data_IF_461639456483
#
_entry.id   IF_461639456483
#
_cell.length_a   1.000
_cell.length_b   1.000
_cell.length_c   1.000
_cell.angle_alpha   90.00
_cell.angle_beta   90.00
_cell.angle_gamma   90.00
#
_symmetry.space_group_name_H-M   'P 1'
#
loop_
_entity.id
_entity.type
_entity.pdbx_description
1 polymer ?
#
# COMPACT_ATOMS: atom_id res chain seq x y z
N UNK A 1 21.32 17.67 6.46
CA UNK A 1 19.50 16.88 6.46
C UNK A 1 19.59 15.70 5.30
N UNK A 2 20.53 16.47 4.18
CA UNK A 2 20.10 15.44 3.25
C UNK A 2 20.96 13.96 3.32
N UNK A 3 22.49 14.26 4.12
CA UNK A 3 22.66 13.10 4.26
C UNK A 3 22.26 11.62 5.58
N UNK A 4 21.84 12.67 6.32
CA UNK A 4 21.17 11.39 7.37
C UNK A 4 19.72 10.75 6.39
N UNK A 5 19.06 11.62 5.85
CA UNK A 5 17.99 11.14 5.09
C UNK A 5 18.27 10.03 3.84
N UNK A 6 19.53 10.47 3.20
CA UNK A 6 19.92 9.21 2.02
C UNK A 6 20.46 8.26 3.03
N UNK A 7 21.08 8.32 4.21
CA UNK A 7 21.62 6.83 4.92
C UNK A 7 20.04 6.13 5.58
N UNK A 8 19.15 7.14 5.86
CA UNK A 8 17.95 5.96 6.50
C UNK A 8 16.82 5.56 5.20
N UNK A 9 17.59 6.86 3.55
CA UNK A 9 16.75 5.50 2.93
C UNK A 9 17.25 4.31 2.57
N UNK A 10 18.72 4.45 2.05
CA UNK A 10 19.20 3.05 2.02
C UNK A 10 19.04 2.02 3.25
N UNK A 11 19.56 2.71 4.21
CA UNK A 11 19.53 1.78 5.23
C UNK A 11 18.70 0.75 5.82
N UNK A 12 17.33 1.17 5.30
CA UNK A 12 15.88 0.67 5.89
C UNK A 12 15.74 0.09 4.37
N UNK A 13 16.15 0.35 3.27
CA UNK A 13 15.65 -0.29 1.70
C UNK A 13 16.82 -1.56 1.91
N UNK A 14 17.94 -1.65 2.09
CA UNK A 14 18.53 -2.94 2.44
C UNK A 14 17.77 -3.79 2.98
N UNK A 15 17.72 -2.88 4.67
CA UNK A 15 17.11 -3.81 5.63
C UNK A 15 15.65 -4.12 5.16
N UNK A 16 14.59 -3.89 4.33
CA UNK A 16 13.79 -4.66 3.90
C UNK A 16 13.40 -5.58 2.46
N UNK A 17 15.00 -5.34 1.87
CA UNK A 17 15.56 -6.54 0.60
C UNK A 17 15.75 -7.50 1.73
N UNK A 18 16.38 -7.63 2.44
CA UNK A 18 16.91 -8.80 2.88
C UNK A 18 16.47 -9.15 4.06
N UNK A 19 15.67 -8.29 5.17
CA UNK A 19 14.55 -8.76 5.68
C UNK A 19 14.21 -10.45 5.74
N UNK A 20 13.33 -11.25 6.40
CA UNK A 20 12.34 -12.26 6.39
C UNK A 20 11.03 -11.65 6.48
N UNK A 21 10.40 -11.65 4.99
CA UNK A 21 9.34 -10.56 5.66
C UNK A 21 8.01 -11.35 6.52
N UNK A 22 7.83 -13.01 6.90
CA UNK A 22 7.45 -13.57 7.69
C UNK A 22 7.01 -15.06 7.27
N UNK A 23 8.55 -15.84 6.85
CA UNK A 23 8.13 -16.87 6.02
C UNK A 23 7.74 -18.23 6.83
N UNK A 24 6.39 -18.47 6.25
CA UNK A 24 5.85 -19.69 6.75
C UNK A 24 6.93 -20.81 6.06
N UNK A 25 7.47 -22.06 7.13
CA UNK A 25 8.08 -22.83 6.95
C UNK A 25 7.56 -24.39 7.82
N UNK A 26 8.29 -25.15 7.62
CA UNK A 26 7.67 -26.46 8.30
C UNK A 26 8.31 -26.42 9.63
N UNK A 27 8.97 -25.98 10.31
CA UNK A 27 9.30 -25.63 11.67
C UNK A 27 9.03 -24.83 12.37
N UNK A 28 8.31 -23.71 11.66
CA UNK A 28 7.23 -23.05 12.26
C UNK A 28 5.65 -22.98 12.05
N UNK A 29 5.42 -23.86 11.48
CA UNK A 29 4.06 -24.05 11.03
C UNK A 29 3.10 -24.68 12.29
N UNK A 30 3.57 -25.46 13.22
CA UNK A 30 2.89 -25.34 14.22
C UNK A 30 2.81 -24.21 15.32
N UNK A 31 3.68 -23.15 15.24
CA UNK A 31 3.31 -22.23 15.79
C UNK A 31 2.17 -21.03 14.90
N UNK A 32 2.53 -20.97 13.40
CA UNK A 32 1.31 -20.31 13.15
C UNK A 32 0.16 -20.72 12.44
N UNK A 33 -0.23 -22.42 12.82
CA UNK A 33 -1.14 -22.91 12.07
C UNK A 33 -2.40 -22.59 12.96
N UNK A 34 -2.40 -22.06 13.82
CA UNK A 34 -4.27 -22.03 15.35
C UNK A 34 -3.34 -20.18 15.32
N UNK A 35 -2.91 -19.50 14.79
CA UNK A 35 -2.27 -18.07 15.52
C UNK A 35 -3.92 -17.44 15.25
N UNK A 36 -4.62 -17.44 14.15
CA UNK A 36 -6.04 -17.12 13.49
C UNK A 36 -6.96 -18.15 13.37
N UNK A 37 -8.05 -17.68 13.46
CA UNK A 37 -8.84 -18.70 13.39
C UNK A 37 -9.71 -18.17 11.83
N UNK A 38 -10.16 -19.68 10.78
CA UNK A 38 -10.72 -19.72 9.89
C UNK A 38 -12.22 -18.81 9.92
N UNK A 39 -12.34 -18.08 8.98
CA UNK A 39 -13.55 -17.46 8.77
C UNK A 39 -14.71 -17.81 7.92
N UNK A 40 -14.17 -18.87 6.76
CA UNK A 40 -14.89 -19.64 6.19
C UNK A 40 -15.35 -18.82 5.18
N UNK A 41 -14.88 -17.46 5.00
CA UNK A 41 -15.60 -16.44 3.50
C UNK A 41 -14.03 -16.44 2.59
N UNK A 42 -12.89 -15.76 3.35
CA UNK A 42 -11.78 -15.15 2.46
C UNK A 42 -10.89 -16.40 3.09
N UNK A 43 -10.82 -16.78 4.04
CA UNK A 43 -9.73 -17.75 4.70
C UNK A 43 -10.61 -19.28 4.67
N UNK A 44 -10.20 -20.18 4.20
CA UNK A 44 -10.78 -21.63 4.02
C UNK A 44 -9.39 -22.22 3.87
N UNK A 45 -9.50 -23.81 4.33
CA UNK A 45 -8.83 -24.50 4.55
C UNK A 45 -8.13 -25.06 2.78
N UNK A 46 -6.90 -24.41 2.81
CA UNK A 46 -6.07 -24.36 1.51
C UNK A 46 -5.03 -25.31 1.04
N UNK A 47 -4.95 -25.80 0.26
CA UNK A 47 -3.10 -26.66 0.29
C UNK A 47 -2.48 -26.07 -0.80
N UNK A 48 -1.59 -26.02 -0.32
CA UNK A 48 -0.41 -25.10 -0.93
C UNK A 48 0.00 -26.16 -1.81
N UNK A 49 0.22 -26.38 -3.45
CA UNK A 49 0.45 -27.53 -3.91
C UNK A 49 2.53 -27.34 -3.94
N UNK A 50 2.74 -26.07 -3.71
CA UNK A 50 4.32 -25.62 -4.06
C UNK A 50 4.72 -26.54 -2.61
N UNK A 51 4.23 -25.78 -1.49
CA UNK A 51 4.88 -26.02 -0.66
C UNK A 51 4.42 -26.97 0.31
N UNK A 52 3.75 -27.36 -0.16
CA UNK A 52 3.14 -28.83 0.51
C UNK A 52 2.68 -29.12 1.82
N UNK A 53 1.68 -28.17 2.07
CA UNK A 53 0.62 -27.65 3.08
C UNK A 53 -0.17 -27.49 3.23
N UNK A 54 -0.74 -27.15 4.55
CA UNK A 54 -1.91 -26.83 4.33
C UNK A 54 -1.50 -24.77 4.61
N UNK A 55 -2.27 -24.32 3.90
CA UNK A 55 -1.70 -22.59 4.81
C UNK A 55 -2.67 -22.45 5.85
N UNK A 56 -2.53 -21.56 6.75
CA UNK A 56 -2.67 -20.95 7.98
C UNK A 56 -3.69 -20.06 7.38
N UNK A 57 -4.62 -19.90 8.43
CA UNK A 57 -5.13 -18.49 8.02
C UNK A 57 -4.61 -16.92 7.56
N UNK A 58 -4.75 -16.19 6.70
CA UNK A 58 -4.35 -14.89 6.69
C UNK A 58 -3.12 -15.46 5.99
N UNK A 59 -2.59 -16.58 5.53
CA UNK A 59 -1.05 -16.81 4.69
C UNK A 59 -2.11 -16.64 3.08
N UNK A 60 -0.43 -16.48 2.16
CA UNK A 60 -0.38 -16.34 0.92
C UNK A 60 0.63 -16.90 0.50
N UNK A 61 0.83 -17.88 -0.25
CA UNK A 61 2.10 -18.20 -1.17
C UNK A 61 2.43 -16.86 -2.53
N UNK A 62 3.04 -16.27 -2.28
CA UNK A 62 3.98 -15.44 -3.32
C UNK A 62 4.43 -16.44 -4.23
N UNK A 63 4.31 -16.33 -5.69
CA UNK A 63 5.03 -16.76 -6.96
C UNK A 63 6.59 -16.76 -7.00
N UNK A 64 6.44 -15.39 -7.07
CA UNK A 64 8.03 -15.11 -7.08
C UNK A 64 8.97 -15.23 -6.18
N UNK A 65 8.77 -15.10 -4.77
CA UNK A 65 9.29 -15.59 -3.85
C UNK A 65 9.00 -16.89 -3.64
N UNK A 66 8.63 -17.90 -4.15
CA UNK A 66 8.28 -19.19 -4.33
C UNK A 66 7.95 -19.99 -2.39
N UNK A 67 7.45 -18.78 -2.15
CA UNK A 67 7.16 -19.71 -0.33
C UNK A 67 6.13 -19.05 0.35
N UNK A 68 5.34 -19.28 1.23
CA UNK A 68 4.07 -18.82 1.92
C UNK A 68 4.50 -17.77 2.99
N UNK A 69 3.97 -16.63 3.13
CA UNK A 69 3.88 -15.51 3.55
C UNK A 69 2.74 -15.69 4.71
N UNK A 70 2.91 -15.26 6.18
CA UNK A 70 1.71 -15.01 7.16
C UNK A 70 1.64 -13.29 6.52
N UNK A 71 0.45 -13.11 6.87
CA UNK A 71 -0.24 -11.56 6.92
C UNK A 71 0.30 -11.04 5.01
N UNK A 72 0.43 -11.72 4.54
CA UNK A 72 1.25 -11.02 3.19
C UNK A 72 0.27 -10.05 2.69
N UNK A 73 0.80 -9.03 2.93
CA UNK A 73 0.26 -7.80 2.14
C UNK A 73 0.36 -7.85 0.62
N UNK A 74 1.16 -7.93 0.10
CA UNK A 74 2.05 -7.89 -1.51
C UNK A 74 3.62 -8.12 -1.82
N UNK A 75 3.95 -8.44 -2.87
CA UNK A 75 5.12 -8.10 -3.35
C UNK A 75 5.69 -7.48 -3.81
N UNK A 76 6.63 -6.27 -3.91
CA UNK A 76 6.55 -5.48 -3.60
C UNK A 76 8.26 -5.46 -4.69
N UNK A 77 8.16 -5.17 -6.19
CA UNK A 77 9.41 -4.95 -7.06
C UNK A 77 10.23 -4.34 -6.75
N UNK A 78 9.82 -2.74 -5.66
CA UNK A 78 10.24 -1.76 -5.50
C UNK A 78 11.90 -1.92 -4.49
N UNK A 79 11.36 -3.17 -3.57
CA UNK A 79 12.20 -3.77 -2.56
C UNK A 79 12.89 -5.32 -2.88
N UNK A 80 12.08 -5.71 -4.10
CA UNK A 80 12.61 -7.25 -4.16
C UNK A 80 12.49 -7.98 -3.08
N UNK A 81 11.29 -8.15 -2.69
CA UNK A 81 10.72 -8.40 -1.54
C UNK A 81 9.01 -8.78 -1.48
N UNK A 82 8.88 -9.53 -0.48
CA UNK A 82 7.21 -9.30 0.19
C UNK A 82 7.82 -8.65 1.03
N UNK A 83 6.11 -7.99 1.12
CA UNK A 83 5.96 -7.15 2.63
C UNK A 83 4.72 -7.96 3.35
N UNK A 84 5.04 -8.53 4.69
CA UNK A 84 4.29 -9.28 5.35
C UNK A 84 4.53 -9.19 6.74
N UNK A 85 3.47 -9.59 7.76
CA UNK A 85 3.72 -9.97 9.03
C UNK A 85 4.89 -9.13 9.79
N UNK A 86 6.34 -9.68 9.34
CA UNK A 86 7.50 -9.11 10.15
C UNK A 86 7.77 -8.00 9.47
N UNK A 87 7.81 -7.73 8.22
CA UNK A 87 8.67 -5.94 7.90
C UNK A 87 7.58 -5.38 7.24
N UNK A 88 6.07 -5.39 7.71
CA UNK A 88 5.37 -4.49 7.15
C UNK A 88 5.45 -3.10 7.91
N UNK A 89 5.63 -2.66 9.41
CA UNK A 89 6.29 -1.48 10.08
C UNK A 89 7.29 -1.03 9.22
N UNK A 90 8.51 -2.15 8.46
CA UNK A 90 9.55 -1.16 8.04
C UNK A 90 9.24 -0.60 6.60
N UNK A 91 8.32 -1.06 5.58
CA UNK A 91 7.73 -0.78 4.75
C UNK A 91 7.07 0.16 5.13
N UNK A 92 5.91 0.55 5.84
CA UNK A 92 5.68 1.79 6.16
C UNK A 92 5.96 3.24 6.33
N UNK A 93 7.41 2.76 7.02
CA UNK A 93 8.57 3.37 7.27
C UNK A 93 9.46 3.90 6.60
N UNK A 94 9.46 3.20 5.12
CA UNK A 94 10.00 3.34 3.66
C UNK A 94 9.54 4.59 2.98
N UNK A 95 7.94 3.93 3.09
CA UNK A 95 7.29 4.90 2.52
C UNK A 95 7.19 6.61 3.09
N UNK A 96 7.21 6.82 4.61
CA UNK A 96 7.48 7.69 4.61
C UNK A 96 8.55 8.66 4.41
N UNK A 97 9.86 7.59 4.68
CA UNK A 97 10.85 8.30 3.92
C UNK A 97 11.20 8.72 2.85
N UNK A 98 10.61 8.32 2.09
CA UNK A 98 10.45 8.13 0.26
C UNK A 98 9.40 9.34 0.29
N UNK A 99 8.23 9.86 0.88
CA UNK A 99 7.29 10.93 1.10
C UNK A 99 8.51 12.58 1.12
N UNK A 100 8.97 11.96 2.63
CA UNK A 100 9.94 13.08 2.79
C UNK A 100 10.95 13.62 2.36
N UNK A 101 11.75 12.55 1.05
CA UNK A 101 12.42 12.84 0.37
C UNK A 101 11.83 13.34 -1.11
N UNK A 102 10.84 13.13 -1.29
CA UNK A 102 9.91 13.86 -2.61
C UNK A 102 9.70 14.90 -2.31
N UNK A 103 8.92 15.55 -0.87
CA UNK A 103 8.50 16.41 -0.54
C UNK A 103 10.22 17.93 -0.49
N UNK A 104 10.74 17.33 0.58
CA UNK A 104 11.97 18.06 0.34
C UNK A 104 12.70 18.24 -0.68
N UNK A 105 13.12 17.21 -1.72
CA UNK A 105 13.79 17.74 -2.84
C UNK A 105 12.28 18.58 -3.68
N UNK A 106 11.45 18.27 -3.98
CA UNK A 106 10.60 19.79 -4.64
C UNK A 106 10.17 20.36 -4.03
N UNK A 107 10.54 21.27 -2.76
CA UNK A 107 11.05 22.63 -2.21
C UNK A 107 11.83 22.85 -2.62
N UNK A 108 13.24 22.32 -2.43
CA UNK A 108 14.57 22.88 -2.80
C UNK A 108 14.56 23.55 -4.48
N UNK A 109 13.71 22.43 -5.06
CA UNK A 109 13.69 22.82 -6.43
C UNK A 109 12.50 24.10 -6.86
N UNK A 110 11.56 24.36 -5.79
CA UNK A 110 10.64 25.51 -5.74
C UNK A 110 11.35 26.76 -5.34
N UNK A 111 12.27 26.28 -4.13
CA UNK A 111 13.35 27.90 -3.69
C UNK A 111 14.02 28.31 -5.12
N UNK A 112 14.96 26.98 -5.56
CA UNK A 112 15.50 27.75 -6.60
C UNK A 112 14.62 28.49 -8.13
N UNK A 113 13.61 27.93 -8.13
CA UNK A 113 12.98 28.58 -9.12
C UNK A 113 12.47 29.77 -8.72
N UNK A 114 12.16 29.79 -7.80
CA UNK A 114 11.26 31.34 -6.61
C UNK A 114 12.56 32.86 -6.45
N UNK A 115 13.86 32.21 -6.82
CA UNK A 115 14.57 32.43 -6.36
C UNK A 115 15.01 33.68 -7.46
N UNK A 116 14.92 32.87 -8.85
CA UNK A 116 15.58 33.42 -10.11
C UNK A 116 14.34 33.85 -10.68
N UNK A 117 12.94 34.04 -10.16
CA UNK A 117 11.98 34.15 -10.96
C UNK A 117 11.79 35.98 -10.47
N UNK A 118 12.09 35.40 -8.95
CA UNK A 118 12.39 36.84 -8.13
C UNK A 118 13.37 38.00 -9.02
N UNK A 119 14.45 37.61 -9.02
CA UNK A 119 15.31 38.01 -9.74
C UNK A 119 15.21 38.88 -10.93
N UNK A 120 14.35 37.75 -11.67
CA UNK A 120 13.69 38.36 -13.25
C UNK A 120 12.55 39.77 -12.88
N UNK A 121 11.97 39.27 -11.70
CA UNK A 121 10.73 39.94 -11.77
C UNK A 121 11.63 41.61 -11.23
N UNK A 122 12.99 41.84 -9.92
CA UNK A 122 13.10 42.65 -9.96
C UNK A 122 14.02 43.71 -10.79
N UNK A 123 14.32 42.84 -11.95
CA UNK A 123 15.27 43.73 -13.48
C UNK A 123 14.32 44.15 -14.06
N UNK A 124 12.79 43.48 -14.32
CA UNK A 124 12.02 43.61 -15.39
C UNK A 124 10.72 44.91 -15.00
N UNK A 125 11.32 45.78 -13.52
CA UNK A 125 10.79 46.89 -13.74
C UNK A 125 11.56 47.98 -14.80
N UNK A 126 12.51 47.26 -15.37
CA UNK A 126 12.74 47.99 -16.68
C UNK A 126 11.88 47.73 -18.24
N UNK A 127 11.26 48.73 -18.25
CA UNK A 127 9.87 49.52 -19.34
C UNK A 127 10.56 48.91 -20.57
N UNK A 128 9.80 48.18 -21.53
CA UNK A 128 10.10 48.34 -22.97
C UNK A 128 9.02 48.91 -23.97
N UNK A 129 9.60 49.82 -24.66
CA UNK A 129 8.74 50.57 -25.45
C UNK A 129 8.40 49.75 -26.90
N UNK A 130 7.01 49.91 -27.82
CA UNK A 130 6.76 49.13 -28.20
C UNK A 130 7.19 49.78 -29.52
N UNK A 131 7.74 49.92 -30.47
CA UNK A 131 8.52 50.34 -31.68
C UNK A 131 7.67 51.21 -32.86
N UNK A 132 6.12 50.10 -32.47
CA UNK A 132 5.51 50.47 -33.79
C UNK A 132 4.25 51.52 -32.63
N UNK A 133 4.02 51.04 -31.74
CA UNK A 133 3.00 52.08 -31.09
C UNK A 133 3.32 53.11 -29.84
N UNK A 134 4.56 52.94 -29.42
CA UNK A 134 5.55 54.25 -28.62
C UNK A 134 4.68 53.66 -27.52
N UNK A 135 4.14 52.69 -27.16
CA UNK A 135 3.36 52.47 -25.91
C UNK A 135 4.72 51.63 -24.66
N UNK A 136 4.78 51.89 -23.52
CA UNK A 136 5.74 51.53 -22.68
C UNK A 136 4.99 49.89 -21.54
N UNK A 137 5.29 48.92 -22.08
CA UNK A 137 4.76 47.67 -21.80
C UNK A 137 5.67 47.47 -20.85
N UNK A 138 5.34 47.13 -19.14
CA UNK A 138 6.05 46.09 -18.16
C UNK A 138 5.85 44.83 -19.02
N UNK A 139 7.28 43.92 -18.39
CA UNK A 139 6.97 42.46 -18.65
C UNK A 139 6.07 41.49 -18.08
N UNK A 140 4.92 40.53 -18.93
CA UNK A 140 3.66 40.07 -18.54
C UNK A 140 4.53 38.83 -17.90
N UNK A 141 3.94 38.52 -16.20
CA UNK A 141 4.16 37.40 -15.09
C UNK A 141 4.58 36.12 -15.88
N UNK A 142 3.57 35.73 -17.04
CA UNK A 142 3.56 34.73 -17.68
C UNK A 142 4.90 34.45 -18.77
N UNK A 143 5.27 35.43 -19.12
CA UNK A 143 6.44 35.55 -20.12
C UNK A 143 7.74 35.06 -18.92
N UNK A 144 7.58 35.68 -18.06
CA UNK A 144 8.86 35.65 -16.96
C UNK A 144 8.62 34.12 -16.15
N UNK A 145 7.67 33.77 -15.99
CA UNK A 145 7.68 32.12 -16.00
C UNK A 145 7.86 31.39 -16.67
N UNK A 146 7.86 31.70 -18.20
CA UNK A 146 8.11 30.86 -19.07
C UNK A 146 9.23 30.89 -19.27
N UNK A 147 10.09 31.92 -19.19
CA UNK A 147 11.53 32.07 -18.91
C UNK A 147 12.78 31.27 -17.94
N UNK A 148 11.87 31.49 -16.45
CA UNK A 148 12.67 30.89 -15.74
C UNK A 148 12.62 29.18 -15.99
N UNK A 149 11.20 28.44 -16.66
CA UNK A 149 10.47 27.17 -17.09
C UNK A 149 11.65 26.91 -18.17
N UNK A 150 12.30 27.65 -18.99
CA UNK A 150 12.65 27.69 -20.09
C UNK A 150 14.46 27.53 -19.45
N UNK A 151 14.69 28.34 -19.06
CA UNK A 151 16.43 28.84 -18.50
C UNK A 151 16.95 27.31 -17.37
N UNK A 152 15.95 26.94 -16.76
CA UNK A 152 15.70 25.60 -15.72
C UNK A 152 14.89 24.53 -16.17
N UNK A 153 14.56 23.76 -17.55
CA UNK A 153 13.59 23.22 -18.10
C UNK A 153 14.22 21.19 -17.44
N UNK A 154 15.34 21.11 -17.01
CA UNK A 154 15.49 19.79 -16.23
C UNK A 154 15.11 19.89 -14.51
N UNK A 155 15.59 21.17 -14.08
CA UNK A 155 15.24 21.51 -12.79
C UNK A 155 13.37 21.44 -12.49
N UNK A 156 13.06 22.12 -13.55
CA UNK A 156 11.58 22.46 -13.39
C UNK A 156 10.55 20.51 -13.72
N UNK A 157 10.99 19.82 -14.56
CA UNK A 157 10.82 18.85 -14.81
C UNK A 157 11.16 18.00 -13.61
N UNK A 158 12.13 18.16 -13.09
CA UNK A 158 12.66 17.36 -11.93
C UNK A 158 11.80 17.53 -10.62
N UNK A 159 11.07 18.62 -9.97
CA UNK A 159 10.65 19.54 -9.52
C UNK A 159 8.44 18.64 -9.27
N UNK A 160 8.56 19.01 -11.26
CA UNK A 160 7.19 18.34 -11.12
C UNK A 160 7.08 17.15 -10.91
N UNK A 161 8.17 15.95 -11.14
CA UNK A 161 8.43 15.06 -11.30
C UNK A 161 8.28 14.24 -9.37
N UNK A 162 9.39 14.95 -8.60
CA UNK A 162 8.99 14.65 -7.36
C UNK A 162 7.48 15.22 -6.60
N UNK A 163 6.81 16.09 -6.75
CA UNK A 163 5.70 16.36 -6.83
C UNK A 163 4.15 15.50 -6.81
N UNK A 164 4.59 14.46 -8.25
CA UNK A 164 3.39 13.74 -8.49
C UNK A 164 3.81 12.44 -7.58
N UNK A 165 5.32 12.06 -7.86
CA UNK A 165 5.58 10.86 -7.18
C UNK A 165 5.26 10.82 -5.38
N UNK A 166 5.61 12.14 -5.21
CA UNK A 166 5.66 12.65 -3.64
C UNK A 166 4.00 12.29 -3.78
N UNK A 167 3.28 12.82 -4.39
CA UNK A 167 1.64 12.80 -4.15
C UNK A 167 0.85 11.11 -4.22
N UNK A 168 1.20 10.55 -5.20
CA UNK A 168 0.70 9.59 -5.54
C UNK A 168 1.57 8.05 -4.06
N UNK A 169 2.86 8.75 -3.52
CA UNK A 169 3.33 7.82 -2.83
C UNK A 169 2.49 8.37 -1.17
N UNK A 170 2.07 9.42 -1.06
CA UNK A 170 1.44 9.91 -0.18
C UNK A 170 -0.04 8.95 0.16
N UNK A 171 -0.82 8.95 -1.18
CA UNK A 171 -2.15 8.36 -1.38
C UNK A 171 -1.79 6.39 -1.04
N UNK A 172 -0.68 5.75 -1.55
CA UNK A 172 -0.52 5.09 -1.32
C UNK A 172 -0.35 4.64 0.18
N UNK A 173 0.97 5.72 0.94
CA UNK A 173 0.83 5.66 2.78
C UNK A 173 -0.82 5.63 3.17
N UNK A 174 -1.38 6.42 2.52
CA UNK A 174 -2.56 6.34 3.02
C UNK A 174 -4.28 4.77 2.81
N UNK A 175 -3.77 4.78 1.75
CA UNK A 175 -4.40 3.56 1.55
C UNK A 175 -3.88 2.14 3.03
N UNK A 176 -2.50 2.01 2.59
CA UNK A 176 -1.56 1.39 3.81
C UNK A 176 -2.33 1.23 5.25
N UNK A 177 -2.50 2.37 5.35
CA UNK A 177 -2.77 3.29 6.92
C UNK A 177 -3.90 2.78 6.99
N UNK A 178 -5.38 3.08 6.23
CA UNK A 178 -6.40 2.88 6.22
C UNK A 178 -6.90 1.00 6.61
N UNK A 179 -6.15 0.38 5.64
CA UNK A 179 -6.10 -0.86 5.93
C UNK A 179 -5.41 -1.48 7.45
N UNK A 180 -4.51 -0.85 7.51
CA UNK A 180 -4.00 -1.14 9.04
C UNK A 180 -4.81 -0.77 9.89
N UNK A 181 -5.44 0.39 9.95
CA UNK A 181 -6.21 0.71 11.33
C UNK A 181 -7.91 -0.18 11.67
N UNK A 182 -7.87 -0.87 9.75
CA UNK A 182 -8.98 -1.90 10.04
C UNK A 182 -8.39 -3.27 10.55
N UNK A 183 -7.18 -3.12 10.62
CA UNK A 183 -6.41 -4.67 11.25
C UNK A 183 -6.40 -5.54 9.75
N UNK A 184 -6.46 -4.86 8.84
CA UNK A 184 -6.44 -5.66 7.53
C UNK A 184 -5.70 -5.47 6.51
N UNK A 185 -4.51 -6.55 6.10
CA UNK A 185 -3.82 -6.33 4.61
C UNK A 185 -4.65 -6.00 3.89
N UNK A 186 -3.63 -4.83 2.45
CA UNK A 186 -4.44 -4.73 1.26
C UNK A 186 -5.30 -5.56 0.47
N UNK A 187 -4.69 -7.28 0.12
CA UNK A 187 -5.25 -8.09 -0.54
C UNK A 187 -6.68 -9.20 0.44
N UNK A 188 -6.42 -8.68 2.18
CA UNK A 188 -7.73 -8.90 2.28
C UNK A 188 -8.90 -7.59 2.43
N UNK A 189 -8.51 -6.42 2.33
CA UNK A 189 -9.46 -5.36 2.19
C UNK A 189 -10.17 -5.43 0.45
N UNK A 190 -9.26 -5.91 -0.19
CA UNK A 190 -9.83 -6.02 -1.47
C UNK A 190 -10.75 -7.26 -1.50
N UNK A 191 -11.08 -8.51 -0.50
CA UNK A 191 -11.82 -9.56 -0.69
C UNK A 191 -12.96 -9.03 -0.11
N UNK A 192 -12.50 -8.53 0.85
CA UNK A 192 -13.71 -7.99 1.87
C UNK A 192 -14.51 -6.84 1.11
N UNK A 193 -14.12 -6.15 0.36
CA UNK A 193 -14.72 -4.83 -0.85
C UNK A 193 -15.40 -5.50 -1.60
N UNK A 194 -15.11 -6.75 -2.59
CA UNK A 194 -15.60 -7.45 -3.55
C UNK A 194 -16.97 -8.48 -2.33
N UNK A 195 -16.97 -9.24 -1.40
CA UNK A 195 -17.81 -9.47 -0.78
C UNK A 195 -18.51 -8.89 -0.37
N UNK A 196 -18.78 -7.47 0.40
CA UNK A 196 -19.28 -6.24 0.16
C UNK A 196 -20.26 -6.14 -0.67
N UNK A 197 -19.77 -6.05 -2.27
CA UNK A 197 -19.87 -5.89 -3.20
C UNK A 197 -21.58 -7.00 -3.31
N UNK A 198 -21.16 -8.40 -3.20
CA UNK A 198 -21.65 -8.96 -3.43
C UNK A 198 -23.36 -9.07 -2.44
N UNK A 199 -22.75 -8.77 -1.64
CA UNK A 199 -23.85 -8.37 -0.31
C UNK A 199 -24.56 -7.86 -1.30
N UNK A 200 -24.36 -6.44 -1.56
CA UNK A 200 -24.92 -5.18 -1.99
C UNK A 200 -25.64 -5.66 -3.65
N UNK A 201 -25.19 -6.29 -4.16
CA UNK A 201 -26.09 -6.86 -5.13
C UNK A 201 -27.62 -8.07 -4.71
N UNK A 202 -27.61 -8.61 -3.51
CA UNK A 202 -28.47 -9.87 -3.09
C UNK A 202 -27.88 -10.87 -3.83
N UNK A 203 -27.14 -11.34 -4.11
CA UNK A 203 -26.19 -12.08 -4.35
C UNK A 203 -25.43 -12.88 -3.49
N UNK A 204 -26.40 -13.00 -2.72
CA UNK A 204 -26.16 -13.71 -1.36
C UNK A 204 -26.97 -15.30 -1.24
N UNK A 205 -26.20 -16.45 -0.61
CA UNK A 205 -26.88 -18.07 -0.80
C UNK A 205 -26.90 -18.05 1.08
N UNK A 206 -27.93 -18.15 1.53
CA UNK A 206 -27.89 -19.19 2.49
C UNK A 206 -28.08 -20.61 2.64
N UNK A 207 -27.11 -21.01 3.10
CA UNK A 207 -27.14 -23.04 3.28
C UNK A 207 -26.85 -23.06 4.80
N UNK A 208 -28.36 -24.02 4.68
CA UNK A 208 -28.28 -25.26 6.05
C UNK A 208 -27.07 -25.58 6.45
N UNK A 209 -26.20 -25.80 7.35
CA UNK A 209 -24.81 -26.95 7.10
C UNK A 209 -25.79 -28.37 7.67
N UNK A 210 -26.95 -28.30 7.94
CA UNK A 210 -27.48 -29.61 7.99
C UNK A 210 -28.29 -30.03 7.01
N UNK A 211 -28.48 -30.00 5.81
CA UNK A 211 -28.72 -30.27 5.10
C UNK A 211 -28.07 -30.69 4.33
N UNK A 212 -27.89 -32.39 4.02
CA UNK A 212 -26.97 -32.98 3.39
C UNK A 212 -27.23 -33.34 2.09
N UNK A 213 -28.28 -32.50 1.16
CA UNK A 213 -28.24 -32.19 -0.76
C UNK A 213 -28.13 -31.00 -0.88
N UNK A 214 -27.70 -30.33 -0.08
CA UNK A 214 -26.80 -28.65 -0.43
C UNK A 214 -25.19 -29.14 -0.58
N UNK A 215 -24.71 -29.18 -1.66
CA UNK A 215 -23.61 -29.20 -1.85
C UNK A 215 -22.69 -28.21 -1.64
N UNK A 216 -22.17 -28.28 -0.52
CA UNK A 216 -21.08 -26.95 -0.31
C UNK A 216 -20.08 -26.72 -1.86
N UNK A 217 -19.98 -25.39 -2.13
CA UNK A 217 -19.18 -25.29 -3.40
C UNK A 217 -18.25 -24.94 -2.64
N UNK A 218 -17.12 -25.46 -2.28
CA UNK A 218 -15.92 -25.59 -1.87
C UNK A 218 -14.87 -24.99 -2.90
N UNK A 219 -15.17 -24.38 -4.10
CA UNK A 219 -14.85 -23.43 -4.52
C UNK A 219 -14.96 -21.86 -4.51
N UNK A 220 -13.19 -21.55 -4.03
CA UNK A 220 -13.01 -20.61 -3.75
C UNK A 220 -14.04 -19.45 -4.23
N UNK A 221 -13.65 -18.00 -3.61
CA UNK A 221 -14.01 -16.49 -4.44
C UNK A 221 -12.24 -16.63 -4.90
N UNK A 222 -11.74 -17.17 -5.80
CA UNK A 222 -11.07 -16.33 -6.37
C UNK A 222 -11.15 -15.48 -7.17
N UNK A 223 -10.17 -14.35 -8.23
CA UNK A 223 -10.60 -13.41 -8.85
C UNK A 223 -10.70 -13.76 -10.43
N UNK A 224 -11.05 -14.81 -10.68
CA UNK A 224 -10.33 -15.02 -12.15
C UNK A 224 -11.74 -16.74 -12.54
N UNK A 225 -12.82 -16.34 -12.33
CA UNK A 225 -13.66 -17.50 -12.87
C UNK A 225 -14.91 -17.05 -13.03
N UNK A 226 -15.76 -16.60 -14.48
CA UNK A 226 -16.72 -16.36 -15.13
C UNK A 226 -17.99 -16.91 -14.98
N UNK A 227 -17.96 -17.56 -13.50
CA UNK A 227 -19.75 -18.38 -13.14
C UNK A 227 -20.17 -17.15 -12.57
N UNK A 228 -21.54 -17.13 -12.52
CA UNK A 228 -22.27 -16.34 -11.36
C UNK A 228 -22.34 -16.33 -10.26
N UNK A 229 -20.87 -15.31 -9.29
CA UNK A 229 -21.00 -15.53 -8.31
C UNK A 229 -21.64 -15.21 -7.44
N UNK A 230 -22.07 -15.87 -6.27
CA UNK A 230 -22.81 -15.72 -5.13
C UNK A 230 -22.11 -16.40 -3.90
N UNK A 231 -22.29 -15.46 -2.82
CA UNK A 231 -21.75 -15.57 -2.06
C UNK A 231 -22.24 -16.61 -0.85
N UNK A 232 -21.88 -17.62 -0.51
CA UNK A 232 -22.38 -18.85 0.32
C UNK A 232 -22.00 -18.68 1.47
N UNK A 233 -23.41 -18.50 2.56
CA UNK A 233 -22.93 -18.30 3.69
C UNK A 233 -23.90 -18.81 4.57
N UNK A 234 -23.61 -19.42 5.97
CA UNK A 234 -24.08 -20.37 6.98
C UNK A 234 -25.03 -19.14 8.32
N UNK A 235 -24.90 -18.57 8.21
CA UNK A 235 -25.01 -17.17 9.03
C UNK A 235 -24.91 -15.78 9.01
N UNK A 236 -25.52 -14.72 9.08
CA UNK A 236 -25.55 -13.49 8.67
C UNK A 236 -24.10 -13.16 9.65
N UNK A 237 -23.69 -13.49 11.17
CA UNK A 237 -22.88 -13.41 11.36
C UNK A 237 -20.66 -13.27 11.13
N UNK A 238 -21.38 -13.96 9.77
CA UNK A 238 -20.17 -14.49 8.97
C UNK A 238 -19.55 -13.27 8.40
N UNK A 239 -20.90 -12.45 8.00
CA UNK A 239 -20.10 -11.07 7.64
C UNK A 239 -19.42 -10.20 8.48
N UNK A 240 -18.95 -9.96 9.35
CA UNK A 240 -18.45 -9.59 11.00
C UNK A 240 -16.68 -10.09 10.37
N UNK A 241 -15.89 -8.89 10.51
CA UNK A 241 -14.39 -9.23 9.97
C UNK A 241 -13.81 -9.66 11.78
N UNK A 242 -13.62 -10.93 11.39
CA UNK A 242 -13.18 -12.29 12.58
C UNK A 242 -11.88 -11.25 13.33
N UNK A 243 -10.86 -11.24 12.11
CA UNK A 243 -9.74 -10.29 13.11
C UNK A 243 -9.81 -8.93 13.70
N UNK A 244 -10.65 -8.50 13.71
CA UNK A 244 -10.92 -7.07 14.34
C UNK A 244 -10.95 -6.93 15.86
N UNK A 245 -9.93 -6.15 16.12
CA UNK A 245 -9.24 -6.08 17.31
C UNK A 245 -10.38 -4.94 18.52
N UNK A 246 -11.42 -4.46 18.19
CA UNK A 246 -12.17 -3.75 18.70
C UNK A 246 -12.12 -2.58 18.77
N UNK A 247 -10.52 -1.79 18.59
CA UNK A 247 -10.56 -0.72 17.72
C UNK A 247 -9.22 0.02 16.79
N UNK A 248 -9.40 0.85 16.54
CA UNK A 248 -8.50 1.15 15.43
C UNK A 248 -7.28 1.12 15.88
N UNK A 249 -6.76 1.56 17.37
CA UNK A 249 -5.18 1.59 18.00
C UNK A 249 -5.00 -0.02 18.04
N UNK A 250 -5.97 -0.93 18.21
CA UNK A 250 -5.43 -1.86 18.73
C UNK A 250 -4.92 -3.13 17.46
N UNK A 251 -6.13 -2.64 16.13
CA UNK A 251 -5.66 -3.23 15.04
C UNK A 251 -4.58 -2.71 14.47
N UNK A 252 -3.98 -1.10 14.99
CA UNK A 252 -2.43 -0.85 14.09
C UNK A 252 -1.98 -1.65 14.89
N UNK A 253 -1.69 -1.73 15.98
CA UNK A 253 -0.46 -1.90 17.02
C UNK A 253 -0.53 -3.72 16.48
N UNK A 254 -1.66 -4.55 16.21
CA UNK A 254 -1.86 -5.91 16.24
C UNK A 254 -1.03 -6.01 14.78
N UNK A 255 -1.12 -5.12 13.97
CA UNK A 255 -0.46 -5.42 12.49
C UNK A 255 0.84 -5.05 12.00
N UNK A 256 1.32 -3.26 12.97
CA UNK A 256 2.46 -3.13 12.68
C UNK A 256 3.75 -3.83 13.73
N UNK A 257 3.06 -4.62 14.68
CA UNK A 257 3.99 -5.03 16.05
C UNK A 257 3.35 -6.89 16.24
N UNK A 258 3.16 -7.58 15.57
CA UNK A 258 2.80 -8.19 15.21
C UNK A 258 3.63 -9.53 16.72
N UNK A 259 2.81 -10.28 17.26
CA UNK A 259 3.41 -10.53 18.51
C UNK A 259 4.51 -11.75 17.97
N UNK A 260 5.47 -12.32 18.67
CA UNK A 260 6.52 -12.87 17.63
C UNK A 260 6.10 -14.20 17.14
N UNK A 261 5.93 -15.08 15.92
CA UNK A 261 6.20 -16.25 15.38
C UNK A 261 5.92 -17.47 16.61
N UNK A 262 6.74 -17.26 17.59
CA UNK A 262 7.20 -17.89 18.74
C UNK A 262 6.15 -18.14 19.87
N UNK A 263 5.17 -17.27 19.78
CA UNK A 263 4.15 -16.64 21.19
C UNK A 263 3.01 -16.70 20.34
N UNK A 264 2.21 -17.57 20.98
CA UNK A 264 0.28 -17.61 20.92
C UNK A 264 0.08 -16.12 21.06
N UNK A 265 -0.35 -15.53 20.71
CA UNK A 265 -1.86 -15.24 21.54
C UNK A 265 -2.98 -16.44 21.59
N UNK A 266 -3.54 -16.63 22.71
CA UNK A 266 -4.55 -17.21 22.54
C UNK A 266 -5.82 -16.03 22.70
N UNK A 267 -6.01 -16.03 22.03
CA UNK A 267 -7.64 -15.04 21.51
C UNK A 267 -8.78 -15.91 21.44
#
# INVERSE_FOLDING_TARGET
>A
MSLALLVAFFSVLAYLRISDPGTVTRQNLDNVKDRYEMDGLIYYKKFCTTCKWNRPPRTKHCKLCNRCHLMMDHHCIWIDNCVASSNHKYFLLYLIIMIVASVYGSFLFYRILSKDFNKIKLSSEVRYTNVITGEVKTMETWIMVIMVLQKHIQLTALHLLLSIVGLFLTLFLISHLMSTVKGMTEVETNKWSYIQSLVKKGNVKYIDPNDPDQKINDNPIEEDEDEEDYLTIYHPDQLNYLYDQGSYLNNFMHMVFPPPLSQQPKY
#
